data_IF_381849718624
#
_entry.id   IF_381849718624
#
_cell.length_a   1.000
_cell.length_b   1.000
_cell.length_c   1.000
_cell.angle_alpha   90.00
_cell.angle_beta   90.00
_cell.angle_gamma   90.00
#
_symmetry.space_group_name_H-M   'P 1'
#
loop_
_entity.id
_entity.type
_entity.pdbx_description
1 polymer ?
#
# COMPACT_ATOMS: atom_id res chain seq x y z
N UNK A 1 13.48 -11.52 -7.37
CA UNK A 1 12.72 -12.97 -6.76
C UNK A 1 12.24 -12.52 -5.86
N UNK A 2 10.45 -12.38 -6.31
CA UNK A 2 9.47 -12.49 -5.00
C UNK A 2 8.62 -13.57 -4.70
N UNK A 3 9.09 -14.07 -3.44
CA UNK A 3 8.76 -15.03 -2.33
C UNK A 3 6.75 -14.55 -2.70
N UNK A 4 6.09 -15.67 -2.94
CA UNK A 4 4.48 -15.19 -3.21
C UNK A 4 4.69 -16.62 -1.86
N UNK A 5 4.38 -15.98 -0.66
CA UNK A 5 3.46 -16.60 0.66
C UNK A 5 1.67 -17.23 0.61
N UNK A 6 1.40 -18.38 0.47
CA UNK A 6 0.20 -18.95 0.55
C UNK A 6 0.79 -19.82 1.29
N UNK A 7 -0.25 -19.32 2.83
CA UNK A 7 0.08 -20.16 4.19
C UNK A 7 -1.20 -20.93 4.46
N UNK A 8 -1.62 -22.56 4.67
CA UNK A 8 -2.45 -22.95 4.48
C UNK A 8 -2.31 -23.44 5.96
N UNK A 9 -3.07 -23.12 6.72
CA UNK A 9 -3.19 -23.32 8.28
C UNK A 9 -3.92 -24.83 8.24
N UNK A 10 -3.36 -26.22 8.42
CA UNK A 10 -4.00 -27.24 9.21
C UNK A 10 -3.82 -27.14 10.60
N UNK A 11 -4.80 -27.39 11.31
CA UNK A 11 -4.73 -27.77 12.51
C UNK A 11 -4.68 -29.06 12.67
N UNK A 12 -3.67 -29.87 12.85
CA UNK A 12 -3.37 -31.23 12.97
C UNK A 12 -4.07 -31.73 14.56
N UNK A 13 -5.12 -32.36 14.21
CA UNK A 13 -5.22 -33.72 15.31
C UNK A 13 -6.67 -34.43 14.33
N UNK A 14 -6.26 -35.58 14.35
CA UNK A 14 -6.83 -36.97 13.75
C UNK A 14 -8.06 -36.72 13.68
N UNK A 15 -8.86 -37.33 12.55
CA UNK A 15 -10.25 -38.02 12.53
C UNK A 15 -11.22 -36.69 11.68
N UNK A 16 -11.85 -37.00 10.43
CA UNK A 16 -12.58 -36.73 9.89
C UNK A 16 -12.80 -35.23 9.39
N UNK A 17 -11.78 -35.05 8.53
CA UNK A 17 -11.89 -33.37 7.86
C UNK A 17 -12.60 -33.62 7.07
N UNK A 18 -13.89 -33.45 7.20
CA UNK A 18 -14.85 -32.93 6.18
C UNK A 18 -14.50 -31.19 6.44
N UNK A 19 -13.88 -30.89 6.93
CA UNK A 19 -13.93 -29.85 7.71
C UNK A 19 -13.43 -28.49 7.20
N UNK A 20 -13.97 -27.09 6.97
CA UNK A 20 -13.30 -25.80 6.63
C UNK A 20 -11.98 -25.99 6.55
N UNK A 21 -11.45 -25.83 6.22
CA UNK A 21 -9.97 -25.16 5.54
C UNK A 21 -9.84 -23.30 5.96
N UNK A 22 -9.14 -23.20 6.94
CA UNK A 22 -8.53 -21.47 6.56
C UNK A 22 -7.67 -21.17 5.99
N UNK A 23 -7.95 -20.17 4.91
CA UNK A 23 -6.81 -19.85 4.05
C UNK A 23 -6.92 -18.33 4.57
N UNK A 24 -5.50 -17.83 4.68
CA UNK A 24 -4.87 -16.56 4.68
C UNK A 24 -4.37 -16.65 3.38
N UNK A 25 -4.52 -15.25 2.45
CA UNK A 25 -4.05 -14.45 1.61
C UNK A 25 -3.54 -13.17 1.81
N UNK A 26 -2.36 -13.35 1.68
CA UNK A 26 -1.24 -11.81 1.87
C UNK A 26 -0.79 -12.05 0.81
N UNK A 27 -1.01 -10.71 -0.43
CA UNK A 27 -0.15 -11.40 -1.82
C UNK A 27 -0.11 -9.82 -1.75
N UNK A 28 0.91 -9.51 -2.00
CA UNK A 28 1.76 -8.07 -2.57
C UNK A 28 0.93 -7.70 -4.06
N UNK A 29 0.76 -6.58 -4.25
CA UNK A 29 1.05 -5.77 -5.78
C UNK A 29 1.76 -6.61 -7.03
N UNK A 30 1.27 -6.33 -8.10
CA UNK A 30 2.26 -7.32 -9.05
C UNK A 30 2.31 -5.94 -10.07
N UNK A 31 3.47 -4.80 -9.75
CA UNK A 31 3.52 -3.63 -10.34
C UNK A 31 3.24 -3.62 -11.76
N UNK A 32 2.54 -2.25 -12.36
CA UNK A 32 1.73 -2.12 -13.53
C UNK A 32 0.64 -3.44 -13.76
N UNK A 33 0.46 -4.41 -12.60
CA UNK A 33 -0.66 -5.10 -13.44
C UNK A 33 -1.99 -5.41 -12.41
N UNK A 34 -1.44 -5.46 -11.39
CA UNK A 34 -2.66 -5.48 -10.41
C UNK A 34 -2.31 -5.48 -9.01
N UNK A 35 -3.21 -4.34 -8.17
CA UNK A 35 -2.98 -4.36 -6.72
C UNK A 35 -3.51 -5.77 -5.93
N UNK A 36 -2.68 -5.63 -4.87
CA UNK A 36 -2.36 -6.33 -3.62
C UNK A 36 -4.30 -6.91 -3.24
N UNK A 37 -4.78 -5.95 -3.60
CA UNK A 37 -6.36 -6.24 -3.30
C UNK A 37 -7.09 -7.33 -4.56
N UNK A 38 -6.60 -6.81 -5.51
CA UNK A 38 -6.74 -7.76 -6.56
C UNK A 38 -6.37 -9.11 -6.91
N UNK A 39 -4.99 -9.10 -6.47
CA UNK A 39 -4.25 -10.53 -6.02
C UNK A 39 -4.65 -11.01 -5.24
N UNK A 40 -5.59 -10.92 -3.84
CA UNK A 40 -6.14 -11.42 -3.02
C UNK A 40 -7.16 -11.79 -3.64
N UNK A 41 -8.07 -11.60 -3.95
CA UNK A 41 -9.17 -11.54 -4.73
C UNK A 41 -8.99 -12.35 -5.93
N UNK A 42 -8.22 -12.65 -6.71
CA UNK A 42 -8.06 -13.96 -7.72
C UNK A 42 -7.60 -14.91 -7.26
N UNK A 43 -6.77 -14.75 -5.98
CA UNK A 43 -6.27 -16.24 -5.28
C UNK A 43 -7.57 -16.42 -4.74
N UNK A 44 -8.54 -15.60 -3.85
CA UNK A 44 -9.88 -16.39 -3.22
C UNK A 44 -10.18 -17.23 -3.92
N UNK A 45 -10.80 -16.21 -5.33
CA UNK A 45 -11.71 -17.03 -6.41
C UNK A 45 -10.92 -18.59 -6.67
N UNK A 46 -9.82 -18.88 -6.90
CA UNK A 46 -9.05 -19.53 -7.14
C UNK A 46 -9.30 -20.37 -6.12
N UNK A 47 -8.72 -20.38 -5.26
CA UNK A 47 -8.88 -21.41 -3.53
C UNK A 47 -10.46 -21.76 -3.83
N UNK A 48 -11.76 -20.66 -3.80
CA UNK A 48 -13.12 -21.71 -3.63
C UNK A 48 -13.34 -21.97 -5.26
N UNK A 49 -12.91 -22.53 -6.12
CA UNK A 49 -13.19 -23.08 -7.09
C UNK A 49 -12.86 -24.33 -7.00
N UNK A 50 -11.76 -25.03 -6.13
CA UNK A 50 -11.11 -26.45 -5.81
C UNK A 50 -11.84 -26.43 -4.36
N UNK A 51 -12.09 -25.12 -3.21
CA UNK A 51 -12.70 -25.78 -1.95
C UNK A 51 -13.72 -24.75 -1.46
N UNK A 52 -14.81 -25.13 -1.92
CA UNK A 52 -15.84 -24.37 -2.03
C UNK A 52 -16.05 -24.11 -0.30
N UNK A 53 -16.16 -24.89 0.26
CA UNK A 53 -16.11 -24.42 1.54
C UNK A 53 -14.86 -24.01 2.28
N UNK A 54 -14.15 -23.70 2.11
CA UNK A 54 -12.77 -22.77 2.68
C UNK A 54 -12.94 -22.15 3.10
N UNK A 55 -12.83 -21.09 4.15
CA UNK A 55 -12.76 -19.85 4.93
C UNK A 55 -11.37 -19.17 4.22
N UNK A 56 -12.11 -17.88 3.33
CA UNK A 56 -10.93 -17.28 3.13
C UNK A 56 -10.70 -15.78 3.44
N UNK A 57 -9.26 -15.22 3.81
CA UNK A 57 -9.20 -13.82 4.67
C UNK A 57 -8.24 -13.57 3.85
N UNK A 58 -8.49 -12.63 3.05
CA UNK A 58 -8.16 -11.57 1.97
C UNK A 58 -7.12 -10.38 2.90
N UNK A 59 -5.72 -10.20 3.06
CA UNK A 59 -5.09 -9.34 3.99
C UNK A 59 -4.21 -8.65 3.35
N UNK A 60 -4.48 -7.79 1.92
CA UNK A 60 -3.90 -7.18 1.38
C UNK A 60 -2.58 -6.71 1.95
N UNK A 61 -1.22 -6.73 1.20
CA UNK A 61 -0.14 -6.17 2.27
C UNK A 61 0.74 -5.43 0.69
N UNK A 62 1.03 -4.30 1.53
CA UNK A 62 2.20 -3.56 0.32
C UNK A 62 3.60 -3.09 1.29
N UNK A 63 4.79 -3.10 0.67
CA UNK A 63 6.36 -3.05 0.84
C UNK A 63 6.32 -1.88 1.40
N UNK A 64 5.10 -0.84 1.63
CA UNK A 64 5.21 0.58 1.82
C UNK A 64 5.84 1.52 0.50
N UNK A 65 5.36 1.21 -0.91
CA UNK A 65 5.50 1.79 -2.38
C UNK A 65 3.99 2.06 -2.67
N UNK A 66 3.87 2.53 -3.56
CA UNK A 66 2.61 2.81 -3.98
C UNK A 66 1.38 1.72 -4.01
N UNK A 67 0.33 1.98 -3.74
CA UNK A 67 -0.62 1.00 -3.01
C UNK A 67 -0.78 0.79 -1.67
N UNK A 68 0.04 1.63 -0.95
CA UNK A 68 0.37 1.07 0.58
C UNK A 68 -1.07 1.91 1.34
N UNK A 69 -1.43 3.03 0.62
CA UNK A 69 -2.33 3.98 1.82
C UNK A 69 -3.57 3.22 1.18
N UNK A 70 -4.52 2.56 -0.02
CA UNK A 70 -5.37 1.41 -0.52
C UNK A 70 -5.41 0.39 1.09
N UNK A 71 -4.27 0.03 0.86
CA UNK A 71 -3.97 -1.25 2.07
C UNK A 71 -4.65 -0.92 3.48
N UNK A 72 -4.05 -0.38 3.78
CA UNK A 72 -4.31 0.51 5.01
C UNK A 72 -5.78 0.79 5.55
N UNK A 73 -6.37 1.67 4.02
CA UNK A 73 -8.05 2.15 4.24
C UNK A 73 -8.95 1.21 3.97
N UNK A 74 -8.05 0.25 3.13
CA UNK A 74 -9.67 -1.43 3.30
C UNK A 74 -9.14 -2.10 4.40
N UNK A 75 -8.19 -1.63 5.86
CA UNK A 75 -7.96 -2.61 7.07
C UNK A 75 -8.33 -1.77 7.86
N UNK A 76 -8.27 -0.56 8.28
CA UNK A 76 -8.36 0.26 9.10
C UNK A 76 -9.36 1.43 8.82
N UNK A 77 -9.58 1.52 7.95
CA UNK A 77 -10.56 2.54 6.88
C UNK A 77 -9.69 4.00 7.80
N UNK A 78 -10.31 5.27 7.94
CA UNK A 78 -9.67 6.31 7.76
C UNK A 78 -9.94 7.39 7.14
N UNK A 79 -9.33 8.35 6.79
CA UNK A 79 -10.15 9.58 5.75
C UNK A 79 -8.81 10.17 5.35
N UNK A 80 -8.85 10.25 4.02
CA UNK A 80 -7.89 10.93 2.87
C UNK A 80 -7.80 12.56 3.11
N UNK A 81 -6.69 12.85 3.02
CA UNK A 81 -6.40 14.55 3.04
C UNK A 81 -5.70 14.84 1.82
N UNK A 82 -6.37 15.64 1.24
CA UNK A 82 -5.44 15.78 -0.14
C UNK A 82 -5.28 17.57 -0.22
N UNK A 83 -3.71 17.85 -0.29
CA UNK A 83 -3.46 19.24 -0.85
C UNK A 83 -2.99 19.29 -2.05
N UNK A 84 -2.09 20.81 -2.01
CA UNK A 84 -1.55 21.10 -3.00
C UNK A 84 0.09 21.06 -2.79
N UNK A 85 0.70 20.15 -3.44
CA UNK A 85 2.06 19.72 -3.20
C UNK A 85 3.14 20.32 -4.43
N UNK A 86 4.47 20.74 -4.24
CA UNK A 86 5.53 20.24 -4.91
C UNK A 86 6.10 19.33 -5.51
N UNK A 87 5.65 19.07 -6.55
CA UNK A 87 6.13 17.41 -7.41
C UNK A 87 7.95 17.66 -7.66
N UNK A 88 8.01 16.45 -8.03
CA UNK A 88 9.75 16.31 -8.11
C UNK A 88 10.24 17.17 -9.77
N UNK A 89 9.65 17.64 -10.44
CA UNK A 89 9.84 18.77 -11.39
C UNK A 89 9.25 20.13 -11.11
N UNK A 90 9.07 20.53 -9.65
CA UNK A 90 8.65 21.83 -8.84
C UNK A 90 7.90 22.26 -9.77
N UNK A 91 6.56 21.63 -10.21
CA UNK A 91 5.48 21.83 -10.75
C UNK A 91 4.30 21.96 -9.27
N UNK A 92 2.87 22.62 -9.07
CA UNK A 92 2.29 22.10 -8.21
C UNK A 92 0.79 20.67 -8.92
N UNK A 93 1.37 19.75 -7.99
CA UNK A 93 0.24 18.91 -8.05
C UNK A 93 -0.90 18.59 -6.93
N UNK A 94 -1.97 17.89 -7.03
CA UNK A 94 -2.64 17.62 -5.59
C UNK A 94 -1.96 15.99 -5.07
N UNK A 95 -1.81 15.89 -4.11
CA UNK A 95 -1.21 14.83 -3.37
C UNK A 95 -2.20 14.86 -1.97
N UNK A 96 -2.71 13.54 -2.17
CA UNK A 96 -2.90 12.78 -0.85
C UNK A 96 -2.41 11.54 0.17
N UNK A 97 -2.94 11.65 1.62
CA UNK A 97 -1.96 11.04 2.45
C UNK A 97 -3.94 10.62 3.49
N UNK A 98 -3.43 9.53 4.00
CA UNK A 98 -4.65 8.64 5.04
C UNK A 98 -4.44 9.06 6.28
N UNK A 99 -5.04 9.82 7.27
CA UNK A 99 -5.75 9.53 8.70
C UNK A 99 -6.09 8.82 9.10
N UNK A 100 -5.89 7.88 10.05
CA UNK A 100 -6.18 6.36 10.35
C UNK A 100 -7.09 7.11 11.73
N UNK A 101 -8.23 6.30 12.38
CA UNK A 101 -8.69 6.61 13.38
C UNK A 101 -8.18 6.49 14.91
N UNK A 102 -6.63 6.14 14.69
CA UNK A 102 -6.01 6.52 15.65
C UNK A 102 -4.89 7.74 15.83
N UNK A 103 -5.59 8.71 14.96
CA UNK A 103 -4.98 10.01 14.32
C UNK A 103 -3.20 9.78 14.43
N UNK A 104 -2.79 8.80 13.19
CA UNK A 104 -1.92 8.07 12.85
C UNK A 104 -1.71 8.54 11.37
N UNK A 105 -0.71 9.30 10.80
CA UNK A 105 -1.09 9.32 9.30
C UNK A 105 -0.34 8.35 8.83
N UNK A 106 -0.64 8.05 7.50
CA UNK A 106 0.06 7.43 6.30
C UNK A 106 0.44 7.95 5.60
N UNK A 107 1.13 7.95 4.88
CA UNK A 107 1.79 8.70 3.66
C UNK A 107 3.16 7.87 2.61
N UNK A 108 2.40 8.47 1.69
CA UNK A 108 3.53 7.42 0.39
C UNK A 108 4.04 8.64 -0.18
N UNK A 109 5.22 8.39 -0.36
CA UNK A 109 6.44 9.44 -0.61
C UNK A 109 6.00 9.45 -2.70
N UNK A 110 5.36 8.21 -2.76
CA UNK A 110 5.36 8.18 -4.60
C UNK A 110 3.80 9.43 -4.90
N UNK A 111 3.18 9.64 -4.15
CA UNK A 111 2.19 10.25 -4.39
C UNK A 111 2.74 12.07 -5.17
N UNK A 112 3.70 12.76 -3.70
CA UNK A 112 4.18 13.84 -4.03
C UNK A 112 5.60 13.66 -4.78
N UNK A 113 6.48 12.79 -4.51
CA UNK A 113 7.77 12.71 -5.26
C UNK A 113 8.33 11.49 -5.89
N UNK A 114 7.13 10.66 -6.52
CA UNK A 114 7.41 8.99 -6.98
C UNK A 114 7.74 9.17 -8.29
N UNK A 115 8.06 8.02 -9.18
CA UNK A 115 8.54 7.80 -10.26
C UNK A 115 7.43 7.89 -11.22
N UNK A 116 6.20 7.56 -10.61
CA UNK A 116 4.74 8.08 -12.16
C UNK A 116 4.89 9.82 -12.17
N UNK A 117 5.22 10.15 -11.31
CA UNK A 117 5.18 11.87 -11.83
C UNK A 117 6.02 12.27 -12.70
N UNK A 118 7.00 11.22 -12.91
CA UNK A 118 8.08 12.59 -13.71
C UNK A 118 8.54 11.58 -15.27
N UNK A 119 7.36 10.77 -16.06
CA UNK A 119 6.93 9.77 -17.05
C UNK A 119 8.02 9.84 -17.92
N UNK A 120 9.00 11.07 -19.15
CA UNK A 120 9.86 10.57 -19.89
C UNK A 120 11.30 11.62 -19.44
N UNK A 121 11.10 12.29 -18.37
CA UNK A 121 12.87 12.87 -17.68
C UNK A 121 12.91 12.64 -16.85
N UNK A 122 13.61 11.57 -16.67
CA UNK A 122 14.02 11.00 -15.50
C UNK A 122 15.03 11.23 -15.28
N UNK A 123 15.49 12.37 -14.79
CA UNK A 123 17.09 12.94 -14.25
C UNK A 123 16.61 13.01 -12.67
N UNK A 124 16.57 11.84 -12.11
CA UNK A 124 16.99 11.96 -10.62
C UNK A 124 16.74 13.06 -9.74
N UNK A 125 18.88 13.28 -10.48
CA UNK A 125 19.62 14.71 -9.83
C UNK A 125 19.20 15.87 -9.77
N UNK A 126 18.07 16.41 -10.85
CA UNK A 126 17.16 17.64 -10.44
C UNK A 126 15.80 17.37 -9.90
N UNK A 127 15.76 16.59 -9.71
CA UNK A 127 14.09 16.28 -8.87
C UNK A 127 14.05 16.95 -7.19
N UNK A 128 12.93 16.90 -7.02
CA UNK A 128 13.07 17.51 -5.16
C UNK A 128 11.96 16.37 -4.49
N UNK A 129 12.14 16.52 -3.25
CA UNK A 129 11.11 15.56 -2.28
C UNK A 129 10.14 16.34 -1.76
N UNK A 130 10.31 17.90 -1.79
CA UNK A 130 9.88 18.59 -1.26
C UNK A 130 8.88 18.57 -0.91
N UNK A 131 7.87 18.17 -1.98
CA UNK A 131 6.08 17.94 -2.21
C UNK A 131 5.80 16.74 -0.47
N UNK A 132 7.03 15.57 -0.20
CA UNK A 132 6.83 14.90 0.71
C UNK A 132 7.10 15.64 1.96
N UNK A 133 7.75 16.17 1.89
CA UNK A 133 7.76 17.43 3.64
C UNK A 133 6.47 18.05 3.36
N UNK A 134 5.83 18.81 2.25
CA UNK A 134 4.77 19.67 2.91
C UNK A 134 3.58 18.01 3.43
N UNK A 135 3.55 16.94 3.03
CA UNK A 135 2.46 16.18 3.11
C UNK A 135 2.71 15.86 4.65
N UNK A 136 3.77 15.57 4.96
CA UNK A 136 4.18 15.32 6.67
C UNK A 136 4.21 17.08 7.64
N UNK A 137 4.32 17.83 6.84
CA UNK A 137 3.62 19.31 7.49
C UNK A 137 2.91 19.32 7.99
N UNK A 138 1.85 19.41 7.11
CA UNK A 138 0.38 19.37 6.68
C UNK A 138 0.08 18.15 7.84
N UNK A 139 -0.14 16.94 7.73
CA UNK A 139 -0.19 15.71 8.96
C UNK A 139 -0.03 16.56 10.82
N UNK A 140 1.22 16.77 10.56
CA UNK A 140 1.54 17.31 11.80
C UNK A 140 0.86 18.60 12.16
N UNK A 141 -0.08 19.62 11.51
CA UNK A 141 -0.86 20.25 11.65
C UNK A 141 -2.66 20.32 11.98
N UNK A 142 -2.20 18.78 11.65
CA UNK A 142 -3.85 18.45 11.41
C UNK A 142 -3.49 17.13 12.97
N UNK A 143 -2.60 17.83 13.59
CA UNK A 143 -2.73 17.56 14.77
C UNK A 143 -2.03 15.49 14.96
N UNK A 144 -1.73 14.71 13.79
CA UNK A 144 -1.42 13.76 14.23
C UNK A 144 0.18 13.69 14.63
N UNK A 145 0.37 12.63 16.10
CA UNK A 145 1.66 12.35 16.27
C UNK A 145 2.29 11.65 15.91
N UNK A 146 1.96 10.40 15.16
CA UNK A 146 2.64 9.55 14.18
C UNK A 146 2.42 9.39 13.08
N UNK A 147 3.73 9.19 12.28
CA UNK A 147 4.20 9.08 11.29
C UNK A 147 4.08 7.56 10.00
N UNK A 148 3.76 7.10 9.24
CA UNK A 148 4.01 5.64 8.53
C UNK A 148 4.28 6.28 7.49
N UNK A 149 5.46 6.35 7.16
CA UNK A 149 5.92 6.71 5.77
C UNK A 149 6.28 5.76 4.58
N UNK A 150 5.49 5.68 3.74
CA UNK A 150 6.24 4.33 2.67
C UNK A 150 7.35 5.38 1.70
N UNK A 151 8.30 4.58 0.99
CA UNK A 151 9.55 5.34 0.68
C UNK A 151 9.14 4.85 -0.71
N UNK A 152 8.81 3.92 -0.98
CA UNK A 152 9.12 3.20 -2.38
C UNK A 152 8.48 3.70 -3.51
N UNK A 153 9.42 3.72 -4.69
CA UNK A 153 8.77 4.77 -5.90
C UNK A 153 9.46 5.67 -6.10
N UNK A 154 10.33 6.01 -5.52
CA UNK A 154 10.95 7.54 -5.33
C UNK A 154 11.50 7.98 -6.82
N UNK A 155 11.12 9.62 -7.14
CA UNK A 155 11.91 9.71 -8.46
C UNK A 155 13.36 10.22 -7.92
N UNK A 156 13.41 11.06 -6.82
CA UNK A 156 14.36 11.60 -6.16
C UNK A 156 15.80 11.29 -6.08
N UNK A 157 16.51 11.60 -5.87
CA UNK A 157 18.20 11.48 -5.11
C UNK A 157 19.05 12.74 -4.57
N UNK A 158 18.39 13.61 -4.22
CA UNK A 158 18.52 14.67 -3.09
C UNK A 158 19.12 14.83 -1.99
N UNK A 159 18.55 13.55 -1.07
CA UNK A 159 18.97 13.29 0.35
C UNK A 159 17.98 13.91 1.26
N UNK A 160 17.08 13.79 0.96
CA UNK A 160 15.86 13.36 1.88
C UNK A 160 14.66 13.67 1.51
#
# INVERSE_FOLDING_TARGET
MTTYGIIMLNNVEDEEVCGMHKVILSIDSFKGTMTSKQACCAGRDAVLSVFPHCTCICVPIADGGEGTLEVFESILGGEYRTISVVAPDFTNIQASYLILPSGTAVIEMAKASGLPLVEDHKNAGEMTSFGTGELILHAIENGCKYVILGLGGSATNDGG
#
